data_IF_717948295049
#
_entry.id   IF_717948295049
#
_cell.length_a   1.000
_cell.length_b   1.000
_cell.length_c   1.000
_cell.angle_alpha   90.00
_cell.angle_beta   90.00
_cell.angle_gamma   90.00
#
_symmetry.space_group_name_H-M   'P 1'
#
loop_
_entity.id
_entity.type
_entity.pdbx_description
1 polymer ?
#
# COMPACT_ATOMS: atom_id res chain seq x y z
N UNK A 1 27.26 3.49 -13.83
CA UNK A 1 26.48 4.47 -14.60
C UNK A 1 25.02 3.86 -13.95
N UNK A 2 24.40 3.96 -12.86
CA UNK A 2 22.87 3.19 -12.71
C UNK A 2 21.82 4.01 -12.43
N UNK A 3 21.57 3.27 -13.80
CA UNK A 3 20.12 3.23 -13.77
C UNK A 3 19.09 3.02 -13.21
N UNK A 4 18.38 4.04 -12.34
CA UNK A 4 17.63 4.03 -11.53
C UNK A 4 16.10 3.84 -12.45
N UNK A 5 15.22 2.75 -12.16
CA UNK A 5 14.01 3.03 -13.28
C UNK A 5 12.71 3.35 -12.41
N UNK A 6 12.18 4.45 -12.41
CA UNK A 6 11.09 5.20 -11.79
C UNK A 6 9.83 4.39 -12.24
N UNK A 7 9.44 3.79 -12.08
CA UNK A 7 7.91 3.47 -12.09
C UNK A 7 7.05 4.10 -11.55
N UNK A 8 5.88 4.89 -13.03
CA UNK A 8 4.86 5.42 -12.30
C UNK A 8 3.68 4.60 -12.42
N UNK A 9 3.02 4.65 -11.44
CA UNK A 9 1.80 3.79 -11.20
C UNK A 9 0.89 5.49 -11.74
N UNK A 10 0.50 5.05 -13.29
CA UNK A 10 -0.67 5.97 -13.61
C UNK A 10 -2.10 5.27 -13.56
N UNK A 11 -2.16 6.11 -12.87
CA UNK A 11 -4.04 6.09 -12.37
C UNK A 11 -4.60 6.85 -13.55
N UNK A 12 -4.53 5.92 -15.01
CA UNK A 12 -5.14 6.22 -16.24
C UNK A 12 -6.75 5.86 -15.62
N UNK A 13 -7.74 6.54 -16.46
CA UNK A 13 -8.93 6.16 -15.42
C UNK A 13 -9.41 5.08 -16.10
N UNK A 14 -10.29 4.80 -15.16
CA UNK A 14 -10.82 3.26 -15.47
C UNK A 14 -12.31 3.37 -16.42
N UNK A 15 -11.70 3.00 -17.38
CA UNK A 15 -12.47 2.51 -19.03
C UNK A 15 -12.88 0.93 -19.20
N UNK A 16 -13.59 0.67 -18.89
CA UNK A 16 -13.79 -0.56 -18.63
C UNK A 16 -13.55 -1.68 -19.59
N UNK A 17 -13.17 -3.28 -19.73
CA UNK A 17 -13.22 -4.41 -20.28
C UNK A 17 -12.04 -4.58 -20.78
N UNK A 18 -11.16 -5.43 -20.51
CA UNK A 18 -10.62 -6.67 -20.87
C UNK A 18 -10.80 -7.97 -19.97
N UNK A 19 -11.65 -8.88 -20.76
CA UNK A 19 -12.01 -10.15 -20.05
C UNK A 19 -11.14 -11.13 -20.19
N UNK A 20 -9.79 -11.00 -18.89
CA UNK A 20 -8.94 -12.00 -18.23
C UNK A 20 -9.56 -12.49 -17.67
N UNK A 21 -9.29 -14.10 -17.62
CA UNK A 21 -10.16 -15.15 -16.88
C UNK A 21 -9.38 -15.13 -15.94
N UNK A 22 -10.55 -14.33 -14.60
CA UNK A 22 -10.06 -14.57 -13.11
C UNK A 22 -10.33 -15.73 -13.02
N UNK A 23 -9.95 -16.85 -12.44
CA UNK A 23 -9.66 -18.18 -11.73
C UNK A 23 -10.84 -17.85 -10.98
N UNK A 24 -11.94 -18.29 -10.71
CA UNK A 24 -12.84 -18.19 -9.95
C UNK A 24 -12.02 -18.98 -8.77
N UNK A 25 -11.87 -18.12 -7.90
CA UNK A 25 -10.91 -18.48 -6.52
C UNK A 25 -12.07 -19.71 -5.64
N UNK A 26 -11.66 -20.37 -5.96
CA UNK A 26 -13.04 -21.23 -4.95
C UNK A 26 -12.31 -21.17 -3.96
N UNK A 27 -12.99 -20.33 -3.14
CA UNK A 27 -12.61 -19.69 -1.69
C UNK A 27 -13.05 -21.03 -0.74
N UNK A 28 -11.72 -21.76 -0.61
CA UNK A 28 -11.72 -22.82 0.10
C UNK A 28 -11.73 -21.69 1.42
N UNK A 29 -12.70 -21.80 2.10
CA UNK A 29 -12.71 -21.09 3.78
C UNK A 29 -11.53 -21.52 4.64
N UNK A 30 -10.15 -20.71 4.60
CA UNK A 30 -9.13 -20.77 5.42
C UNK A 30 -9.80 -21.13 6.91
N UNK A 31 -8.96 -22.38 7.43
CA UNK A 31 -9.75 -22.83 8.75
C UNK A 31 -8.38 -22.93 9.69
N UNK A 32 -8.44 -21.94 10.45
CA UNK A 32 -6.82 -21.48 11.51
C UNK A 32 -6.49 -22.52 12.12
N UNK A 33 -5.39 -22.68 11.92
CA UNK A 33 -4.51 -24.01 12.99
C UNK A 33 -4.58 -23.48 14.78
N UNK A 34 -4.52 -24.74 15.16
CA UNK A 34 -4.46 -24.03 16.62
C UNK A 34 -3.18 -23.38 17.02
N UNK A 35 -2.35 -22.61 16.53
CA UNK A 35 -1.40 -22.33 16.28
C UNK A 35 -2.20 -20.90 16.24
N UNK A 36 -2.47 -20.91 14.98
CA UNK A 36 -3.18 -19.63 14.58
C UNK A 36 -3.92 -18.43 15.09
N UNK A 37 -5.22 -19.86 15.44
CA UNK A 37 -6.12 -19.64 16.47
C UNK A 37 -5.19 -19.02 18.21
N UNK A 38 -4.39 -19.47 18.68
CA UNK A 38 -3.72 -19.00 20.35
C UNK A 38 -3.08 -17.34 19.96
N UNK A 39 -2.31 -17.57 18.33
CA UNK A 39 -1.62 -16.30 18.55
C UNK A 39 -2.88 -14.93 18.47
N UNK A 40 -3.59 -15.19 17.69
CA UNK A 40 -5.05 -14.23 17.39
C UNK A 40 -5.84 -14.28 18.64
N UNK A 41 -5.77 -15.01 19.66
CA UNK A 41 -6.41 -14.56 20.80
C UNK A 41 -5.35 -13.85 22.02
N UNK A 42 -3.98 -14.18 21.44
CA UNK A 42 -3.44 -13.05 22.33
C UNK A 42 -3.11 -11.61 21.35
N UNK A 43 -3.33 -11.37 20.48
CA UNK A 43 -3.02 -10.21 19.48
C UNK A 43 -4.29 -9.57 19.15
N UNK A 44 -5.04 -8.38 19.46
CA UNK A 44 -6.13 -8.06 19.13
C UNK A 44 -5.91 -7.49 17.98
N UNK A 45 -5.00 -6.73 17.33
CA UNK A 45 -4.50 -6.01 16.21
C UNK A 45 -4.21 -6.82 15.33
N UNK A 46 -3.57 -8.35 15.72
CA UNK A 46 -3.29 -9.43 14.30
C UNK A 46 -4.88 -9.60 14.19
N UNK A 47 -5.35 -9.87 14.98
CA UNK A 47 -6.90 -10.87 14.91
C UNK A 47 -8.20 -9.69 14.23
N UNK A 48 -8.01 -8.45 14.24
CA UNK A 48 -8.68 -7.34 13.42
C UNK A 48 -7.67 -7.71 11.78
N UNK A 49 -6.49 -7.53 11.47
CA UNK A 49 -5.70 -7.56 10.50
C UNK A 49 -6.24 -8.98 9.86
N UNK A 50 -6.02 -9.81 10.48
CA UNK A 50 -6.57 -11.46 10.12
C UNK A 50 -8.06 -11.48 9.16
N UNK A 51 -8.99 -10.96 10.11
CA UNK A 51 -10.20 -10.64 9.92
C UNK A 51 -10.50 -9.91 8.90
N UNK A 52 -10.02 -9.10 8.52
CA UNK A 52 -9.97 -7.70 7.54
C UNK A 52 -9.20 -8.59 6.25
N UNK A 53 -8.46 -9.02 6.17
CA UNK A 53 -7.61 -9.99 5.01
C UNK A 53 -8.09 -11.14 4.58
N UNK A 54 -8.09 -12.17 5.05
CA UNK A 54 -8.19 -13.41 5.09
C UNK A 54 -9.56 -13.98 3.59
N UNK A 55 -10.37 -13.07 3.72
CA UNK A 55 -11.19 -13.74 2.45
C UNK A 55 -10.59 -12.89 0.98
N UNK A 56 -9.23 -12.01 1.27
CA UNK A 56 -8.50 -11.46 0.02
C UNK A 56 -7.56 -12.32 -0.71
N UNK A 57 -7.04 -13.54 0.67
CA UNK A 57 -5.68 -14.00 0.70
C UNK A 57 -6.14 -15.35 0.35
N UNK A 58 -5.21 -16.27 -0.91
CA UNK A 58 -5.51 -17.57 -0.63
C UNK A 58 -4.82 -18.63 0.67
N UNK A 59 -5.41 -19.93 1.04
CA UNK A 59 -5.13 -20.17 2.34
C UNK A 59 -3.34 -20.64 1.99
N UNK A 60 -3.03 -21.00 0.89
CA UNK A 60 -1.27 -21.18 0.91
C UNK A 60 -0.62 -19.84 1.44
N UNK A 61 -1.29 -18.42 0.84
CA UNK A 61 -0.75 -17.40 1.35
C UNK A 61 -0.81 -17.29 2.70
N UNK A 62 -1.76 -17.37 2.97
CA UNK A 62 -2.26 -17.34 5.18
C UNK A 62 -1.38 -18.32 5.56
N UNK A 63 -1.34 -19.24 5.24
CA UNK A 63 -0.11 -20.67 5.81
C UNK A 63 1.53 -20.00 5.79
N UNK A 64 1.68 -19.73 4.61
CA UNK A 64 2.77 -19.24 4.23
C UNK A 64 3.80 -17.97 5.36
N UNK A 65 2.48 -17.01 5.33
CA UNK A 65 2.68 -15.97 6.11
C UNK A 65 2.55 -16.36 8.18
N UNK A 66 1.55 -17.40 8.57
CA UNK A 66 1.44 -17.73 9.44
C UNK A 66 2.88 -19.13 10.07
N UNK A 67 3.30 -19.43 8.88
CA UNK A 67 4.66 -20.84 8.61
C UNK A 67 5.89 -19.49 9.39
N UNK A 68 5.81 -18.40 8.32
CA UNK A 68 7.15 -17.41 8.77
C UNK A 68 7.29 -17.45 10.23
N UNK A 69 5.83 -16.92 10.74
CA UNK A 69 5.57 -16.10 12.39
C UNK A 69 5.97 -17.57 13.47
N UNK A 70 5.46 -18.61 12.72
CA UNK A 70 5.86 -20.02 13.92
C UNK A 70 7.33 -20.33 13.58
N UNK A 71 7.98 -20.16 13.05
CA UNK A 71 9.68 -20.15 12.31
C UNK A 71 10.20 -18.93 13.01
N UNK A 72 9.70 -18.33 13.72
CA UNK A 72 10.25 -16.75 14.18
C UNK A 72 10.90 -15.90 12.73
N UNK A 73 10.90 -16.29 11.80
CA UNK A 73 11.06 -15.33 10.62
C UNK A 73 10.67 -14.03 10.96
N UNK A 74 8.98 -14.20 10.72
CA UNK A 74 8.17 -12.91 11.38
C UNK A 74 8.04 -12.67 12.84
N UNK A 75 7.68 -11.70 13.37
CA UNK A 75 7.19 -11.73 14.49
C UNK A 75 5.88 -10.74 14.74
N UNK A 76 4.85 -10.39 15.54
CA UNK A 76 3.81 -10.02 15.32
C UNK A 76 3.32 -9.21 14.33
N UNK A 77 4.54 -7.64 14.53
CA UNK A 77 4.52 -6.73 13.82
C UNK A 77 4.61 -7.26 12.20
N UNK A 78 5.27 -7.72 11.92
CA UNK A 78 5.80 -8.13 10.55
C UNK A 78 4.73 -9.10 9.98
N UNK A 79 3.87 -10.34 10.73
CA UNK A 79 3.10 -10.91 10.14
C UNK A 79 1.97 -10.19 9.94
N UNK A 80 1.30 -8.95 10.79
CA UNK A 80 0.39 -7.94 10.26
C UNK A 80 0.53 -7.50 8.83
N UNK A 81 1.35 -6.82 8.67
CA UNK A 81 1.81 -5.86 7.75
C UNK A 81 1.74 -7.37 6.40
N UNK A 82 2.54 -8.34 6.40
CA UNK A 82 2.57 -9.43 5.68
C UNK A 82 1.28 -9.76 4.96
N UNK A 83 0.25 -9.44 6.07
CA UNK A 83 -0.81 -9.88 5.70
C UNK A 83 -2.14 -8.72 4.96
N UNK A 84 -1.36 -7.84 5.40
CA UNK A 84 -2.29 -6.38 4.89
C UNK A 84 -1.24 -6.26 3.30
N UNK A 85 -0.27 -6.56 3.04
CA UNK A 85 0.74 -6.15 1.80
C UNK A 85 0.12 -7.70 0.77
N UNK A 86 -0.04 -8.57 0.96
CA UNK A 86 -0.42 -9.98 0.42
C UNK A 86 -1.44 -9.59 0.12
N UNK A 87 -3.05 -8.59 0.80
CA UNK A 87 -4.04 -8.90 -0.05
C UNK A 87 -3.86 -7.64 -0.72
N UNK A 88 -2.85 -6.72 -0.90
CA UNK A 88 -3.03 -5.87 -1.62
C UNK A 88 -2.25 -5.72 -2.90
N UNK A 89 -1.26 -6.82 -2.62
CA UNK A 89 0.13 -6.63 -3.70
C UNK A 89 0.00 -8.18 -4.20
N UNK A 90 -0.67 -9.25 -3.71
CA UNK A 90 -0.42 -10.28 -3.63
C UNK A 90 1.19 -10.78 -3.81
N UNK A 91 1.61 -12.22 -3.91
CA UNK A 91 2.92 -12.40 -3.74
C UNK A 91 4.41 -11.65 -4.37
N UNK A 92 3.96 -10.19 -4.52
CA UNK A 92 5.31 -9.42 -5.71
C UNK A 92 5.54 -8.85 -4.65
N UNK A 93 5.61 -9.02 -3.52
CA UNK A 93 6.65 -8.65 -2.40
C UNK A 93 7.00 -9.78 -1.45
N UNK A 94 9.02 -9.21 -1.04
CA UNK A 94 9.19 -10.13 -0.07
C UNK A 94 10.30 -9.36 0.98
N UNK A 95 10.67 -9.91 2.14
CA UNK A 95 11.86 -9.98 3.08
C UNK A 95 12.73 -10.55 2.65
N UNK A 96 13.37 -10.34 1.73
CA UNK A 96 14.80 -11.43 1.27
C UNK A 96 15.22 -10.94 0.44
N UNK A 97 16.75 -10.16 0.43
CA UNK A 97 17.21 -10.15 -0.85
C UNK A 97 17.47 -11.48 -2.57
N UNK A 98 17.05 -12.24 -1.80
CA UNK A 98 17.75 -13.60 -2.41
C UNK A 98 16.72 -14.39 -3.16
N UNK A 99 15.16 -13.61 -3.56
CA UNK A 99 14.25 -14.55 -4.27
C UNK A 99 13.74 -13.17 -5.37
N UNK A 100 14.03 -13.59 -6.32
CA UNK A 100 14.01 -12.98 -8.04
C UNK A 100 12.90 -13.15 -8.49
N UNK A 101 11.55 -12.96 -8.69
CA UNK A 101 10.04 -12.63 -9.51
C UNK A 101 10.52 -11.69 -10.13
N UNK A 102 10.87 -11.74 -11.51
CA UNK A 102 10.74 -10.04 -11.80
C UNK A 102 9.34 -9.46 -11.42
N UNK A 103 9.50 -8.35 -11.04
CA UNK A 103 8.66 -7.11 -10.53
C UNK A 103 7.83 -6.93 -8.76
N UNK A 104 8.93 -7.59 -7.92
CA UNK A 104 8.60 -7.94 -7.10
C UNK A 104 9.19 -6.99 -6.02
N UNK A 105 8.62 -5.97 -5.14
CA UNK A 105 9.21 -5.28 -4.21
C UNK A 105 9.70 -5.64 -2.69
N UNK A 106 10.90 -5.27 -2.85
CA UNK A 106 12.24 -6.22 -1.83
C UNK A 106 12.11 -5.09 -0.65
N UNK A 107 12.27 -5.45 0.43
CA UNK A 107 12.38 -4.58 1.82
C UNK A 107 13.65 -5.69 2.61
N UNK A 108 14.38 -4.32 3.13
CA UNK A 108 15.57 -4.93 3.70
C UNK A 108 15.23 -4.63 5.29
N UNK A 109 14.59 -3.95 5.67
CA UNK A 109 14.35 -3.71 6.88
C UNK A 109 12.34 -3.88 7.45
N UNK A 110 12.06 -4.01 8.32
CA UNK A 110 10.67 -4.03 8.74
C UNK A 110 10.40 -2.54 8.84
N UNK A 111 11.56 -1.29 8.55
CA UNK A 111 11.34 0.25 8.85
C UNK A 111 10.82 0.68 7.82
N UNK A 112 11.33 -0.12 6.54
CA UNK A 112 11.08 0.05 5.32
C UNK A 112 10.04 -0.63 4.77
N UNK A 113 9.73 -1.78 5.18
CA UNK A 113 8.35 -2.00 5.05
C UNK A 113 6.99 -1.19 5.73
N UNK A 114 7.25 -0.88 6.74
CA UNK A 114 6.23 -0.26 7.60
C UNK A 114 6.00 1.36 7.46
N UNK A 115 7.13 2.32 6.21
CA UNK A 115 7.14 3.37 5.67
C UNK A 115 6.09 2.78 4.40
N UNK A 116 6.68 1.93 3.63
CA UNK A 116 5.77 1.59 2.65
C UNK A 116 4.39 1.10 2.75
N UNK A 117 3.87 0.74 3.55
CA UNK A 117 2.73 0.45 3.79
C UNK A 117 1.66 1.37 4.45
N UNK A 118 2.34 2.54 5.41
CA UNK A 118 2.03 3.56 6.10
C UNK A 118 1.80 4.92 4.72
N UNK A 119 2.64 4.46 3.58
CA UNK A 119 2.22 5.47 2.71
C UNK A 119 1.28 4.88 1.01
N UNK A 120 0.97 3.82 2.18
CA UNK A 120 -0.71 3.08 0.70
C UNK A 120 -1.60 4.14 1.23
N UNK A 121 -2.55 4.50 0.13
CA UNK A 121 -3.63 5.60 0.20
C UNK A 121 -4.39 4.62 0.76
N UNK A 122 -5.21 5.42 1.81
CA UNK A 122 -6.78 4.39 2.40
C UNK A 122 -8.21 5.16 1.68
N UNK A 123 -7.55 6.26 1.21
CA UNK A 123 -8.82 7.03 0.44
C UNK A 123 -8.76 7.74 -0.37
N UNK A 124 -9.27 8.21 -1.61
CA UNK A 124 -8.85 9.26 -2.97
C UNK A 124 -10.29 9.96 -2.77
N UNK A 125 -10.25 11.09 -2.55
CA UNK A 125 -11.69 12.21 -3.78
C UNK A 125 -11.09 13.65 -4.04
N UNK A 126 -11.38 13.59 -5.49
CA UNK A 126 -11.62 14.61 -6.36
C UNK A 126 -12.90 15.17 -6.59
N UNK A 127 -12.84 16.68 -6.54
CA UNK A 127 -13.25 17.36 -7.36
C UNK A 127 -13.12 18.63 -8.28
N UNK A 128 -14.26 19.01 -9.43
CA UNK A 128 -13.84 19.56 -10.36
C UNK A 128 -14.40 20.99 -10.28
N UNK A 129 -14.43 22.26 -11.30
CA UNK A 129 -15.30 23.19 -10.79
C UNK A 129 -16.01 22.77 -12.33
N UNK A 130 -16.87 23.88 -12.62
CA UNK A 130 -17.77 23.51 -13.53
C UNK A 130 -17.14 23.67 -15.30
N UNK A 131 -16.03 24.35 -15.54
CA UNK A 131 -15.13 24.20 -16.40
C UNK A 131 -14.40 22.85 -16.76
N UNK A 132 -14.70 22.11 -15.71
CA UNK A 132 -13.81 20.90 -15.51
C UNK A 132 -12.30 20.99 -15.18
N UNK A 133 -11.57 22.30 -14.91
CA UNK A 133 -10.60 22.62 -14.20
C UNK A 133 -10.76 21.42 -12.65
N UNK A 134 -9.52 20.68 -12.14
CA UNK A 134 -9.25 20.45 -10.71
C UNK A 134 -9.53 21.49 -9.88
N UNK A 135 -9.88 21.33 -8.89
CA UNK A 135 -11.17 22.18 -7.88
C UNK A 135 -9.94 21.75 -6.29
N UNK A 136 -10.13 20.25 -6.35
CA UNK A 136 -9.74 19.48 -5.03
C UNK A 136 -9.16 18.12 -4.93
N UNK A 137 -8.12 18.10 -4.99
CA UNK A 137 -7.92 16.48 -4.50
C UNK A 137 -7.31 16.11 -3.10
N UNK A 138 -7.65 15.49 -2.55
CA UNK A 138 -7.30 14.66 -1.26
C UNK A 138 -7.28 13.03 -1.08
N UNK A 139 -5.84 13.05 -0.82
CA UNK A 139 -5.37 11.79 -0.33
C UNK A 139 -5.42 11.20 1.09
N UNK A 140 -5.88 9.97 1.53
CA UNK A 140 -5.44 9.93 3.06
C UNK A 140 -5.14 8.92 3.13
N UNK A 141 -3.64 9.07 4.15
CA UNK A 141 -2.59 7.57 4.21
C UNK A 141 -2.68 6.88 5.12
N UNK A 142 -2.72 5.67 5.36
CA UNK A 142 -2.99 4.91 6.41
C UNK A 142 -2.18 5.46 7.90
N UNK A 143 -1.21 5.91 7.60
CA UNK A 143 -0.76 6.02 8.74
C UNK A 143 -1.37 7.79 9.35
N UNK A 144 -3.01 8.08 8.32
CA UNK A 144 -3.88 8.75 8.79
C UNK A 144 -3.19 10.50 8.50
N UNK A 145 -1.80 10.47 7.92
CA UNK A 145 -1.64 11.77 6.97
C UNK A 145 -2.64 11.81 5.93
N UNK A 146 -2.90 13.73 5.43
CA UNK A 146 -3.51 13.77 4.30
C UNK A 146 -2.66 14.32 3.57
N UNK A 147 -3.03 14.14 2.22
CA UNK A 147 -2.05 15.34 0.68
C UNK A 147 -3.49 15.96 0.46
N UNK A 148 -3.37 17.49 0.23
CA UNK A 148 -4.32 18.08 -0.36
C UNK A 148 -3.84 18.84 -1.56
N UNK A 149 -4.16 18.97 -2.58
CA UNK A 149 -3.97 19.76 -3.71
C UNK A 149 -5.41 20.47 -4.39
N UNK A 150 -5.11 21.58 -4.09
CA UNK A 150 -5.96 23.10 -4.72
C UNK A 150 -5.28 24.03 -4.74
N UNK A 151 -6.54 24.88 -5.58
CA UNK A 151 -5.93 26.01 -5.92
C UNK A 151 -5.93 27.24 -4.43
N UNK A 152 -5.11 27.73 -4.32
CA UNK A 152 -4.56 29.39 -3.65
C UNK A 152 -5.88 30.30 -4.03
N UNK A 153 -6.09 31.16 -3.22
CA UNK A 153 -6.90 32.57 -3.06
C UNK A 153 -6.28 33.02 -4.43
N UNK A 154 -5.41 32.63 -4.76
CA UNK A 154 -4.52 33.74 -6.86
C UNK A 154 -4.81 32.90 -7.72
N UNK A 155 -5.17 31.36 -7.72
CA UNK A 155 -5.77 30.32 -8.32
C UNK A 155 -4.54 29.21 -8.62
N UNK A 156 -3.69 29.36 -8.18
CA UNK A 156 -2.41 28.69 -8.27
C UNK A 156 -2.22 27.50 -7.64
N UNK A 157 -1.62 26.53 -7.71
CA UNK A 157 -1.79 25.10 -6.79
C UNK A 157 -1.05 24.81 -5.63
N UNK A 158 -1.58 24.41 -4.79
CA UNK A 158 -0.63 24.51 -3.52
C UNK A 158 -0.32 22.49 -2.87
N UNK A 159 -0.16 22.14 -2.84
CA UNK A 159 -0.02 21.08 -2.00
C UNK A 159 -0.30 21.29 -0.16
N UNK A 160 -0.98 20.57 0.36
CA UNK A 160 -1.02 20.76 1.70
C UNK A 160 -0.73 18.77 2.24
N UNK A 161 0.52 19.12 3.39
CA UNK A 161 0.60 17.99 3.86
C UNK A 161 0.10 18.10 5.53
N UNK A 162 -1.02 17.10 5.54
CA UNK A 162 -1.25 17.46 6.98
C UNK A 162 -0.65 16.09 7.71
N UNK A 163 0.40 16.50 9.09
CA UNK A 163 0.93 14.76 9.00
C UNK A 163 -0.58 14.12 10.18
N UNK A 164 0.25 13.22 10.66
CA UNK A 164 -1.14 12.41 12.20
C UNK A 164 -1.32 12.98 13.05
N UNK A 165 -0.62 13.91 13.38
CA UNK A 165 -0.64 14.88 14.27
C UNK A 165 -1.45 15.99 13.74
N UNK A 166 -1.61 16.28 12.99
CA UNK A 166 -2.52 18.02 12.39
C UNK A 166 -1.51 19.07 11.75
N UNK A 167 -0.14 18.83 11.57
CA UNK A 167 0.81 19.72 11.68
C UNK A 167 0.44 19.84 10.38
N UNK A 168 0.25 20.93 9.36
CA UNK A 168 0.18 21.57 8.24
C UNK A 168 1.36 21.96 7.41
N UNK A 169 2.13 21.24 6.49
CA UNK A 169 3.10 21.88 5.63
C UNK A 169 2.32 22.45 4.61
N UNK A 170 2.71 23.49 3.69
CA UNK A 170 1.95 24.00 2.42
C UNK A 170 3.21 24.06 1.40
N UNK A 171 3.73 23.60 0.33
CA UNK A 171 4.07 23.74 -0.73
C UNK A 171 4.11 24.58 -1.83
N UNK A 172 3.86 25.73 -2.57
CA UNK A 172 3.00 26.09 -3.98
C UNK A 172 3.70 25.19 -5.31
N UNK A 173 2.81 25.00 -6.08
CA UNK A 173 3.52 24.45 -7.06
C UNK A 173 2.95 24.93 -8.26
N UNK A 174 3.68 25.54 -9.03
CA UNK A 174 3.32 26.20 -10.55
C UNK A 174 2.71 25.25 -11.42
N UNK A 175 2.87 23.94 -11.30
CA UNK A 175 1.94 23.06 -12.40
C UNK A 175 1.75 22.00 -11.50
N UNK A 176 0.44 21.17 -11.93
CA UNK A 176 0.01 20.16 -11.21
C UNK A 176 0.95 19.09 -11.94
N UNK A 177 1.42 19.54 -12.91
CA UNK A 177 2.42 18.47 -13.61
C UNK A 177 3.59 18.24 -12.90
N UNK A 178 3.98 19.34 -11.72
CA UNK A 178 5.39 19.55 -10.76
C UNK A 178 4.86 18.95 -9.47
N UNK A 179 4.03 18.37 -9.43
CA UNK A 179 3.17 17.44 -7.68
C UNK A 179 4.44 16.27 -8.00
N UNK A 180 5.94 16.12 -7.33
CA UNK A 180 6.57 15.14 -6.75
C UNK A 180 5.82 14.92 -5.66
N UNK A 181 4.52 13.63 -5.86
CA UNK A 181 4.43 12.73 -4.85
C UNK A 181 6.18 12.32 -4.27
N UNK A 182 6.00 12.65 -2.86
CA UNK A 182 6.63 12.03 -1.82
C UNK A 182 6.82 10.30 -2.09
N UNK A 183 7.57 10.02 -2.63
CA UNK A 183 7.41 8.31 -3.65
C UNK A 183 8.26 7.68 -2.47
N UNK A 184 8.17 6.54 -1.59
CA UNK A 184 8.78 5.50 -0.99
C UNK A 184 9.75 5.44 -2.02
N UNK A 185 11.24 6.01 -1.82
CA UNK A 185 12.02 5.41 -2.62
C UNK A 185 12.45 3.65 -2.24
N UNK A 186 11.78 2.54 -2.87
CA UNK A 186 12.09 1.37 -3.07
C UNK A 186 12.78 0.98 -4.21
N UNK A 187 14.33 0.30 -4.19
CA UNK A 187 14.58 -0.16 -4.93
C UNK A 187 14.41 -1.31 -6.14
N UNK A 188 13.86 -0.78 -7.42
CA UNK A 188 13.60 -1.70 -8.26
C UNK A 188 14.63 -2.29 -9.45
N UNK A 189 14.92 -3.38 -8.88
CA UNK A 189 16.70 -3.69 -9.39
C UNK A 189 15.68 -4.07 -10.79
N UNK A 190 15.83 -3.39 -11.63
CA UNK A 190 15.84 -4.03 -13.22
C UNK A 190 17.11 -4.33 -13.70
N UNK A 191 17.40 -5.27 -14.54
CA UNK A 191 18.10 -5.31 -15.56
C UNK A 191 18.96 -4.53 -16.68
#
# INVERSE_FOLDING_TARGET
MNKIIFIIILSLGFSNFSFSQQKVLDSVKYIPTEFVKTLLKENDSLKITFDKTKEKLTKEQIEGIFSKTKNKEYDIKKTRIALELTSLLGDNWNFDETLKPENTLNFKTIEELEKFNNSLPTSESVSFENDGSLKRKETTFKNGSKEIIEKDRNGNFIKKTIDENGNETIDKIKDISEIKIKKPKVEIIKE
#
